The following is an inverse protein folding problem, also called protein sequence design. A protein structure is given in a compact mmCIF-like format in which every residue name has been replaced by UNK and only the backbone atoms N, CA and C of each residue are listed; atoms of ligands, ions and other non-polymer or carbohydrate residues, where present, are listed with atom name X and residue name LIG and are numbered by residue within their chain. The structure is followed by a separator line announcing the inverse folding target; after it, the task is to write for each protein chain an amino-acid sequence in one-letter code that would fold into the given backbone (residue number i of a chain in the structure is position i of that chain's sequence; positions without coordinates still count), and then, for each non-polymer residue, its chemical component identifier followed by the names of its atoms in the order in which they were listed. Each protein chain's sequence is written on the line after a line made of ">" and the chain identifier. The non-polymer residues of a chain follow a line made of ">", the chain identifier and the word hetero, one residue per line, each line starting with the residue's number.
data_IF_680990738386
#
_entry.id   IF_680990738386
#
_cell.length_a   1.000
_cell.length_b   1.000
_cell.length_c   1.000
_cell.angle_alpha   90.00
_cell.angle_beta   90.00
_cell.angle_gamma   90.00
#
_symmetry.space_group_name_H-M   'P 1'
#
loop_
_entity.id
_entity.type
_entity.pdbx_description
1 polymer ?
#
# COMPACT_ATOMS: atom_id res chain seq x y z
N UNK A 1 13.62 -19.79 -3.01
CA UNK A 1 13.81 -18.74 -3.83
C UNK A 1 12.63 -18.25 -3.80
N UNK A 2 12.97 -16.11 -3.84
CA UNK A 2 11.16 -15.94 -4.08
C UNK A 2 10.32 -15.97 -5.10
N UNK A 3 9.18 -15.83 -5.34
CA UNK A 3 8.63 -16.01 -6.20
C UNK A 3 8.01 -15.03 -7.01
N UNK A 4 7.73 -13.97 -7.71
CA UNK A 4 6.89 -13.12 -8.49
C UNK A 4 5.62 -13.17 -8.57
N UNK A 5 4.72 -12.74 -7.74
CA UNK A 5 3.50 -12.49 -8.32
C UNK A 5 3.29 -11.17 -8.94
N UNK A 6 1.97 -11.49 -9.95
CA UNK A 6 1.04 -10.40 -9.96
C UNK A 6 -0.62 -10.72 -9.70
N UNK A 7 -1.24 -9.11 -9.41
CA UNK A 7 -2.07 -9.00 -9.04
C UNK A 7 -2.94 -7.96 -9.21
N UNK A 8 -4.07 -7.38 -9.50
CA UNK A 8 -5.05 -6.49 -9.51
C UNK A 8 -5.38 -5.35 -8.53
N UNK A 9 -4.89 -4.80 -8.13
CA UNK A 9 -5.62 -3.79 -7.14
C UNK A 9 -6.58 -2.95 -7.71
N UNK A 10 -7.82 -2.82 -6.52
CA UNK A 10 -8.94 -1.89 -6.75
C UNK A 10 -8.91 -1.40 -5.39
N UNK A 11 -8.86 -0.05 -5.76
CA UNK A 11 -9.27 1.31 -4.42
C UNK A 11 -10.88 1.13 -4.41
N UNK A 12 -11.18 0.53 -3.02
CA UNK A 12 -12.78 0.36 -2.68
C UNK A 12 -13.32 1.46 -2.03
N UNK A 13 -12.76 2.01 -1.12
CA UNK A 13 -12.87 3.64 -0.62
C UNK A 13 -12.00 4.31 0.05
N UNK A 14 -12.13 5.74 0.36
CA UNK A 14 -10.73 6.28 0.72
C UNK A 14 -11.91 7.59 1.66
N UNK A 15 -10.59 7.99 2.66
CA UNK A 15 -11.32 9.29 3.99
C UNK A 15 -10.14 9.86 4.18
N UNK A 16 -9.96 10.57 3.75
CA UNK A 16 -8.85 11.76 4.29
C UNK A 16 -9.47 12.96 5.00
N UNK A 17 -8.54 13.26 6.11
CA UNK A 17 -8.76 14.62 7.58
C UNK A 17 -7.69 14.96 6.99
N UNK A 18 -7.65 16.16 6.71
CA UNK A 18 -6.18 17.34 7.01
C UNK A 18 -5.80 17.38 8.58
N UNK A 19 -4.60 17.33 8.53
CA UNK A 19 -4.14 17.62 10.11
C UNK A 19 -3.74 18.71 10.55
N UNK A 20 -4.70 19.18 11.13
CA UNK A 20 -4.87 20.86 11.47
C UNK A 20 -3.27 21.54 11.64
N UNK A 21 -2.49 22.50 11.09
CA UNK A 21 -1.81 22.83 10.82
C UNK A 21 -1.68 24.12 11.60
N UNK A 22 -2.22 24.35 12.71
CA UNK A 22 -1.73 25.43 13.51
C UNK A 22 -1.33 26.50 13.32
N UNK A 23 -1.12 27.20 11.95
CA UNK A 23 0.15 28.38 12.12
C UNK A 23 1.49 28.42 11.72
N UNK A 24 1.48 27.24 9.98
CA UNK A 24 2.17 27.14 9.34
C UNK A 24 2.30 27.72 7.50
N UNK A 25 3.24 28.71 7.56
CA UNK A 25 3.44 29.30 6.23
C UNK A 25 3.45 28.79 5.47
N UNK A 26 3.22 29.22 3.96
CA UNK A 26 3.21 28.32 2.83
C UNK A 26 4.40 27.28 2.97
N UNK A 27 3.57 26.07 2.67
CA UNK A 27 4.27 24.69 3.16
C UNK A 27 3.30 22.91 2.87
N UNK A 28 4.31 22.24 3.13
CA UNK A 28 3.65 20.64 2.86
C UNK A 28 2.49 20.68 4.26
N UNK A 29 1.02 19.92 3.51
CA UNK A 29 -0.13 19.98 3.77
C UNK A 29 -0.43 18.80 4.45
N UNK A 30 -0.07 18.41 5.50
CA UNK A 30 -0.35 16.87 6.31
C UNK A 30 -1.82 16.68 5.96
N UNK A 31 -1.85 15.36 5.96
CA UNK A 31 -3.21 14.59 5.93
C UNK A 31 -3.11 13.16 6.38
N UNK A 32 -3.82 12.66 7.05
CA UNK A 32 -4.12 11.41 7.24
C UNK A 32 -5.45 10.42 6.65
N UNK A 33 -5.24 9.55 5.97
CA UNK A 33 -6.11 9.05 4.87
C UNK A 33 -6.57 7.18 5.96
N UNK A 34 -7.45 7.07 5.24
CA UNK A 34 -8.02 5.74 5.58
C UNK A 34 -8.47 4.84 4.23
N UNK A 35 -7.91 3.92 3.97
CA UNK A 35 -7.92 3.31 2.41
C UNK A 35 -8.91 1.83 2.51
N UNK A 36 -9.52 1.41 1.73
CA UNK A 36 -9.81 0.16 1.81
C UNK A 36 -9.63 -0.23 0.08
N UNK A 37 -8.90 -1.21 0.16
CA UNK A 37 -8.27 -2.41 -0.99
C UNK A 37 -9.17 -3.69 -1.53
N UNK A 38 -9.17 -3.75 -2.67
CA UNK A 38 -9.56 -5.29 -3.23
C UNK A 38 -8.23 -5.68 -4.26
N UNK A 39 -7.73 -6.70 -3.82
CA UNK A 39 -6.66 -7.60 -4.09
C UNK A 39 -7.15 -8.59 -5.31
N UNK A 40 -7.33 -8.79 -6.42
CA UNK A 40 -8.38 -9.67 -7.88
C UNK A 40 -6.93 -10.57 -8.03
N UNK A 41 -6.83 -11.38 -8.23
CA UNK A 41 -5.91 -12.26 -8.46
C UNK A 41 -6.19 -14.10 -8.09
N UNK A 42 -5.40 -15.06 -9.01
CA UNK A 42 -5.69 -16.37 -8.68
C UNK A 42 -4.61 -16.54 -7.30
N UNK A 43 -3.50 -15.79 -7.79
CA UNK A 43 -2.64 -15.66 -6.83
C UNK A 43 -2.11 -15.31 -5.40
N UNK A 44 -3.19 -13.87 -5.70
CA UNK A 44 -3.47 -13.35 -4.60
C UNK A 44 -4.98 -12.15 -4.20
N UNK A 45 -5.21 -12.79 -3.96
CA UNK A 45 -6.45 -12.34 -3.50
C UNK A 45 -7.44 -12.26 -2.22
N UNK A 46 -7.55 -11.19 -1.50
CA UNK A 46 -8.49 -10.73 -0.63
C UNK A 46 -8.79 -9.23 -0.45
N UNK A 47 -8.96 -8.70 0.98
CA UNK A 47 -9.14 -7.07 1.06
C UNK A 47 -7.84 -6.38 2.05
N UNK A 48 -7.64 -5.07 1.76
CA UNK A 48 -7.02 -4.59 2.73
C UNK A 48 -7.39 -3.36 3.12
N UNK A 49 -7.38 -3.00 4.66
CA UNK A 49 -7.58 -1.54 5.27
C UNK A 49 -6.09 -0.97 5.64
N UNK A 50 -6.15 0.56 4.99
CA UNK A 50 -4.71 0.62 5.34
C UNK A 50 -5.14 2.44 6.04
N UNK A 51 -3.93 2.32 6.77
CA UNK A 51 -4.17 3.91 7.32
C UNK A 51 -2.85 4.68 7.14
N UNK A 52 -2.79 5.76 6.24
CA UNK A 52 -1.71 6.55 5.81
C UNK A 52 -1.66 8.10 6.28
N UNK A 53 -0.25 8.32 5.93
CA UNK A 53 0.30 10.07 6.62
C UNK A 53 0.45 10.18 5.01
N UNK A 54 -0.07 11.23 4.98
CA UNK A 54 0.39 12.10 3.32
C UNK A 54 0.52 13.45 3.60
N UNK A 55 1.56 13.83 2.80
CA UNK A 55 2.67 14.98 2.69
C UNK A 55 2.16 15.84 1.33
N UNK A 56 1.21 16.27 1.48
CA UNK A 56 1.23 17.13 -0.29
C UNK A 56 1.89 18.42 -0.12
N UNK A 57 2.81 18.51 -1.08
CA UNK A 57 4.09 19.55 -1.86
C UNK A 57 3.08 21.19 -1.19
N UNK A 58 3.72 22.17 -0.87
CA UNK A 58 3.44 23.25 -0.55
C UNK A 58 3.96 24.38 -2.08
N UNK A 59 4.05 23.97 -3.32
CA UNK A 59 4.65 24.54 -4.37
C UNK A 59 3.60 24.78 -5.23
N UNK A 60 2.25 24.43 -5.19
CA UNK A 60 1.41 24.08 -5.59
C UNK A 60 0.80 22.86 -6.69
N UNK A 61 1.75 22.14 -7.08
CA UNK A 61 2.06 21.09 -7.67
C UNK A 61 1.08 20.13 -7.91
N UNK A 62 0.21 19.78 -6.78
CA UNK A 62 -0.56 18.77 -6.48
C UNK A 62 -0.50 17.61 -5.52
N UNK A 63 1.73 17.51 -6.00
CA UNK A 63 2.14 16.06 -5.86
C UNK A 63 1.98 15.85 -4.53
N UNK A 64 2.25 14.80 -4.28
CA UNK A 64 2.00 14.27 -2.82
C UNK A 64 3.22 13.00 -2.07
N UNK A 65 3.47 13.14 -1.35
CA UNK A 65 4.35 11.22 -0.50
C UNK A 65 3.51 11.44 0.42
N UNK A 66 3.22 9.78 0.67
CA UNK A 66 2.63 9.04 1.79
C UNK A 66 3.17 7.73 2.46
N UNK A 67 3.06 8.00 3.45
CA UNK A 67 3.18 6.56 4.32
C UNK A 67 2.63 5.64 4.69
N UNK A 68 2.25 4.43 4.83
CA UNK A 68 1.36 3.99 5.42
C UNK A 68 1.37 2.30 6.39
N UNK A 69 0.53 1.85 7.12
CA UNK A 69 0.59 0.35 7.17
C UNK A 69 -0.74 -0.35 6.63
N UNK A 70 -1.18 -0.79 6.33
CA UNK A 70 -1.80 -1.63 5.71
C UNK A 70 -2.51 -2.95 6.24
N UNK A 71 -3.68 -3.35 6.65
CA UNK A 71 -3.68 -4.96 7.27
C UNK A 71 -4.39 -5.58 5.84
N UNK A 72 -3.76 -6.26 5.48
CA UNK A 72 -4.82 -7.44 4.46
C UNK A 72 -5.06 -8.76 4.39
N UNK A 73 -6.19 -9.24 4.37
CA UNK A 73 -6.73 -10.55 4.79
C UNK A 73 -7.30 -11.29 3.77
N UNK A 74 -6.67 -12.34 3.59
CA UNK A 74 -7.80 -13.29 2.03
C UNK A 74 -6.21 -14.43 2.07
N UNK A 75 -5.83 -14.55 0.94
CA UNK A 75 -4.97 -15.67 0.18
C UNK A 75 -3.97 -15.04 -0.64
N UNK A 76 -2.39 -16.08 -0.11
CA UNK A 76 -1.79 -15.51 -1.39
C UNK A 76 -0.93 -16.53 -1.38
N UNK A 77 -1.18 -17.33 -2.23
CA UNK A 77 -0.36 -18.57 -3.19
C UNK A 77 -1.04 -19.56 -2.55
N UNK A 78 -2.21 -19.08 -2.52
CA UNK A 78 -3.20 -20.18 -2.07
C UNK A 78 -3.62 -20.26 -0.58
N UNK A 79 -2.24 -19.86 0.44
CA UNK A 79 -2.17 -19.89 2.18
C UNK A 79 -2.78 -18.42 2.26
N UNK A 80 -3.60 -18.74 3.17
CA UNK A 80 -4.97 -18.11 4.06
C UNK A 80 -4.51 -17.26 5.04
N UNK A 81 -4.66 -16.10 5.84
CA UNK A 81 -4.74 -15.32 6.80
C UNK A 81 -4.77 -14.37 6.35
N UNK A 82 -4.53 -13.55 7.74
CA UNK A 82 -3.66 -11.75 7.15
C UNK A 82 -2.20 -11.11 7.64
N UNK A 83 -1.98 -10.48 6.68
CA UNK A 83 -0.47 -9.54 7.23
C UNK A 83 -0.57 -8.38 7.04
N UNK A 84 0.12 -8.10 7.79
CA UNK A 84 0.35 -5.59 7.81
C UNK A 84 1.66 -6.10 6.72
N UNK A 85 1.18 -4.91 5.81
CA UNK A 85 2.58 -4.44 4.79
C UNK A 85 2.81 -2.74 5.05
N UNK A 86 3.95 -2.37 5.48
CA UNK A 86 4.03 -1.07 4.73
C UNK A 86 3.73 -0.85 3.30
N UNK A 87 3.45 0.52 3.28
CA UNK A 87 3.23 1.10 1.78
C UNK A 87 3.90 2.70 1.95
N UNK A 88 4.77 2.83 1.07
CA UNK A 88 5.45 4.05 0.82
C UNK A 88 5.13 4.49 -0.41
N UNK A 89 5.14 5.83 -1.15
CA UNK A 89 4.58 5.94 -1.88
C UNK A 89 4.42 7.69 -2.76
N UNK A 90 4.74 7.70 -3.76
CA UNK A 90 4.10 9.67 -4.32
C UNK A 90 3.54 9.30 -5.65
N UNK A 91 2.80 10.59 -5.53
CA UNK A 91 1.43 10.72 -6.23
C UNK A 91 2.47 11.99 -7.16
N UNK A 92 2.31 12.17 -8.67
CA UNK A 92 3.04 13.33 -9.22
C UNK A 92 1.65 13.52 -10.00
N UNK A 93 1.12 14.16 -10.10
CA UNK A 93 -0.06 15.37 -11.14
C UNK A 93 0.74 15.54 -12.10
N UNK A 94 1.53 15.95 -12.52
CA UNK A 94 1.99 16.03 -13.83
C UNK A 94 2.13 15.08 -14.82
N UNK A 95 2.40 13.93 -14.25
CA UNK A 95 2.80 12.35 -14.93
C UNK A 95 1.15 11.53 -14.66
N UNK A 96 0.31 12.15 -13.97
CA UNK A 96 -0.86 11.72 -13.78
C UNK A 96 -0.88 10.54 -13.09
N UNK A 97 0.25 9.91 -12.17
CA UNK A 97 0.86 8.71 -11.78
C UNK A 97 0.99 8.49 -10.48
N UNK A 98 0.74 7.44 -9.65
CA UNK A 98 0.52 7.37 -7.69
C UNK A 98 1.54 6.28 -8.09
N UNK A 99 2.53 5.51 -7.28
CA UNK A 99 3.38 5.17 -7.53
C UNK A 99 4.15 4.50 -6.01
N UNK A 100 3.76 3.07 -6.05
CA UNK A 100 4.44 2.70 -4.29
C UNK A 100 5.75 1.66 -4.04
N UNK A 101 6.46 2.03 -3.44
CA UNK A 101 7.04 0.25 -2.72
C UNK A 101 5.69 -0.49 -1.66
N UNK A 102 5.63 -1.22 -1.55
CA UNK A 102 5.02 -2.23 -0.54
C UNK A 102 6.26 -3.43 -0.05
N UNK A 103 6.10 -3.41 1.61
CA UNK A 103 6.93 -4.75 2.18
C UNK A 103 5.84 -4.53 3.07
N UNK A 104 5.98 -6.80 3.06
CA UNK A 104 5.42 -7.62 4.52
C UNK A 104 5.90 -7.27 6.09
N UNK A 105 5.33 -6.41 6.99
CA UNK A 105 5.69 -6.57 8.23
C UNK A 105 5.97 -7.89 8.74
N UNK A 106 7.24 -8.02 8.86
CA UNK A 106 7.45 -9.59 9.38
C UNK A 106 6.91 -10.13 11.13
N UNK A 107 6.62 -10.88 11.10
CA UNK A 107 5.67 -11.64 11.88
C UNK A 107 4.38 -11.07 12.65
N UNK A 108 4.09 -10.31 11.90
CA UNK A 108 2.58 -9.93 11.64
C UNK A 108 1.86 -10.89 10.94
N UNK A 109 1.95 -11.88 10.22
CA UNK A 109 1.22 -12.53 9.49
C UNK A 109 0.25 -13.56 10.58
N UNK A 110 -0.92 -14.39 10.15
CA UNK A 110 -2.00 -15.22 11.19
C UNK A 110 -1.92 -16.41 9.99
N UNK A 111 -2.58 -17.15 10.83
CA UNK A 111 -2.99 -18.43 10.09
C UNK A 111 -1.41 -18.86 9.27
N UNK A 112 -2.00 -19.22 7.81
CA UNK A 112 -0.84 -19.71 6.92
C UNK A 112 0.30 -18.96 6.30
N UNK A 113 -0.01 -17.29 6.93
CA UNK A 113 0.50 -16.60 6.14
C UNK A 113 1.79 -15.81 7.54
N UNK A 114 1.67 -16.75 8.16
CA UNK A 114 2.60 -16.45 9.50
C UNK A 114 3.99 -16.37 9.27
N UNK A 115 4.55 -16.71 8.44
CA UNK A 115 5.48 -17.24 7.94
C UNK A 115 6.13 -16.26 6.82
N UNK A 116 5.35 -15.41 6.16
CA UNK A 116 5.32 -15.27 4.75
C UNK A 116 6.17 -13.65 4.70
N UNK A 117 7.28 -13.75 4.03
CA UNK A 117 7.97 -12.14 3.95
C UNK A 117 7.63 -11.61 2.26
N UNK A 118 8.00 -10.51 1.89
CA UNK A 118 7.93 -9.92 0.58
C UNK A 118 7.76 -8.93 0.95
N UNK A 119 8.49 -8.47 -0.73
CA UNK A 119 8.27 -6.78 -0.84
C UNK A 119 7.82 -6.84 -2.42
N UNK A 120 6.72 -5.83 -2.82
CA UNK A 120 6.18 -5.13 -3.70
C UNK A 120 6.36 -3.86 -4.69
N UNK A 121 5.94 -3.49 -5.30
CA UNK A 121 5.61 -2.26 -6.15
C UNK A 121 4.33 -1.88 -7.11
N UNK A 122 3.72 -1.17 -6.89
CA UNK A 122 2.60 -0.64 -7.92
C UNK A 122 3.24 0.52 -8.74
N UNK A 123 2.55 1.25 -9.43
CA UNK A 123 2.02 2.08 -10.79
C UNK A 123 1.11 2.28 -11.30
N UNK A 124 -0.15 3.31 -10.98
CA UNK A 124 -1.18 3.33 -10.96
C UNK A 124 -1.75 5.04 -11.65
N UNK A 125 -2.38 5.35 -12.71
CA UNK A 125 -2.89 6.69 -13.69
C UNK A 125 -4.06 7.44 -12.59
N UNK A 126 -3.84 7.96 -12.36
CA UNK A 126 -4.58 8.89 -11.36
C UNK A 126 -5.93 9.05 -11.74
N UNK A 127 -7.11 8.02 -11.48
CA UNK A 127 -8.69 8.66 -12.01
C UNK A 127 -8.59 7.09 -12.63
N UNK A 128 -7.95 5.68 -12.83
CA UNK A 128 -8.07 4.42 -12.99
C UNK A 128 -8.29 4.05 -12.23
N UNK A 129 -9.52 3.06 -12.47
CA UNK A 129 -10.21 2.52 -11.87
C UNK A 129 -9.56 1.09 -10.67
N UNK A 130 -8.51 0.54 -11.71
CA UNK A 130 -7.60 -0.57 -10.96
C UNK A 130 -6.27 -0.61 -11.88
N UNK A 131 -5.19 -0.79 -11.07
CA UNK A 131 -3.57 -0.92 -11.48
C UNK A 131 -3.16 -2.54 -11.01
N UNK A 132 -2.11 -2.70 -11.22
CA UNK A 132 -1.36 -4.06 -11.36
C UNK A 132 -0.33 -3.79 -10.30
N UNK A 133 -0.01 -4.76 -9.48
CA UNK A 133 0.90 -4.98 -8.46
C UNK A 133 1.56 -6.02 -8.76
N UNK A 134 3.12 -5.68 -8.56
CA UNK A 134 3.78 -6.63 -8.94
C UNK A 134 4.44 -6.96 -7.48
N UNK A 135 4.67 -7.95 -6.66
CA UNK A 135 5.08 -8.72 -5.49
C UNK A 135 6.57 -9.86 -5.48
N UNK A 136 7.47 -9.69 -4.86
CA UNK A 136 7.85 -10.42 -4.94
C UNK A 136 7.87 -11.15 -3.23
N UNK A 137 7.57 -12.65 -3.21
CA UNK A 137 7.30 -13.08 -2.14
C UNK A 137 8.20 -14.40 -2.11
N UNK A 138 8.69 -14.37 -0.67
CA UNK A 138 9.48 -15.45 0.38
C UNK A 138 8.77 -16.04 1.51
N UNK A 139 9.31 -17.12 2.15
CA UNK A 139 9.36 -17.21 3.77
C UNK A 139 10.37 -15.82 4.29
N UNK A 140 9.75 -15.78 5.09
CA UNK A 140 10.79 -15.05 6.40
C UNK A 140 11.81 -16.46 7.00
N UNK A 141 12.76 -15.49 6.02
CA UNK A 141 14.05 -17.13 7.10
C UNK A 141 13.68 -16.72 8.96
N UNK A 142 13.02 -17.60 9.41
CA UNK A 142 12.79 -18.14 10.68
C UNK A 142 14.51 -18.33 11.37
N UNK A 143 14.95 -17.51 12.11
CA UNK A 143 16.09 -16.49 12.47
C UNK A 143 16.41 -17.97 13.33
N UNK A 144 17.36 -19.11 13.01
CA UNK A 144 18.14 -19.66 13.70
C UNK A 144 18.54 -19.09 14.81
#
# INVERSE_FOLDING_TARGET
>A
MPRTIKTTLKALSGVGVEVSTDKLTPGPVPSAATSEFEFIGDEFNGTAVGHFTNAMHGDGSGDLSYEGIAIFTGAILGHKGTIAYAARGTCTHKDMLVSAKLEFITSTGTGELSAIAGTGSYSMKIGAETTEVTLAIGCADEGK
#
